data_IF_015319867527
#
_entry.id   IF_015319867527
#
_cell.length_a   1.000
_cell.length_b   1.000
_cell.length_c   1.000
_cell.angle_alpha   90.00
_cell.angle_beta   90.00
_cell.angle_gamma   90.00
#
_symmetry.space_group_name_H-M   'P 1'
#
loop_
_entity.id
_entity.type
_entity.pdbx_description
1 polymer ?
#
# COMPACT_ATOMS: atom_id res chain seq x y z
N UNK A 1 -18.49 -11.03 -49.58
CA UNK A 1 -18.89 -9.67 -50.35
C UNK A 1 -17.97 -8.39 -49.66
N UNK A 2 -17.91 -7.59 -50.62
CA UNK A 2 -17.26 -6.91 -50.78
C UNK A 2 -18.33 -5.31 -50.78
N UNK A 3 -18.11 -4.98 -49.36
CA UNK A 3 -19.40 -3.88 -49.53
C UNK A 3 -18.46 -2.47 -50.14
N UNK A 4 -19.13 -1.31 -50.87
CA UNK A 4 -18.33 -0.59 -51.44
C UNK A 4 -18.03 0.47 -50.34
N UNK A 5 -16.41 1.29 -50.91
CA UNK A 5 -16.03 1.47 -50.25
C UNK A 5 -16.39 3.13 -49.52
N UNK A 6 -17.74 3.80 -50.35
CA UNK A 6 -17.72 5.09 -49.83
C UNK A 6 -18.91 4.76 -48.77
N UNK A 7 -19.46 3.23 -49.07
CA UNK A 7 -20.78 3.02 -47.74
C UNK A 7 -20.11 2.98 -46.38
N UNK A 8 -18.69 2.07 -46.65
CA UNK A 8 -18.22 2.38 -45.19
C UNK A 8 -17.09 3.36 -45.35
N UNK A 9 -17.21 4.31 -45.59
CA UNK A 9 -16.67 5.80 -45.23
C UNK A 9 -17.56 6.61 -44.77
N UNK A 10 -18.60 6.26 -45.35
CA UNK A 10 -20.12 7.25 -45.05
C UNK A 10 -20.55 6.88 -43.53
N UNK A 11 -19.93 5.28 -42.86
CA UNK A 11 -20.93 4.82 -41.82
C UNK A 11 -19.68 4.96 -40.98
N UNK A 12 -18.61 4.72 -41.39
CA UNK A 12 -17.44 4.79 -40.46
C UNK A 12 -16.19 5.61 -40.78
N UNK A 13 -16.45 6.50 -41.54
CA UNK A 13 -15.14 7.58 -41.99
C UNK A 13 -14.89 8.49 -40.88
N UNK A 14 -16.07 8.82 -40.37
CA UNK A 14 -15.91 10.07 -39.02
C UNK A 14 -15.27 9.70 -37.64
N UNK A 15 -15.26 8.28 -37.34
CA UNK A 15 -15.56 7.38 -36.31
C UNK A 15 -13.65 7.22 -36.21
N UNK A 16 -13.22 6.46 -37.56
CA UNK A 16 -11.76 6.20 -38.18
C UNK A 16 -11.05 7.63 -37.98
N UNK A 17 -11.37 8.52 -38.38
CA UNK A 17 -11.01 10.11 -38.63
C UNK A 17 -10.69 10.57 -37.09
N UNK A 18 -11.55 10.18 -36.36
CA UNK A 18 -11.28 10.51 -34.73
C UNK A 18 -10.27 10.01 -33.95
N UNK A 19 -10.22 8.24 -34.38
CA UNK A 19 -9.52 7.21 -33.42
C UNK A 19 -7.95 7.58 -34.10
N UNK A 20 -7.55 7.92 -35.02
CA UNK A 20 -6.44 7.97 -35.51
C UNK A 20 -5.87 9.58 -35.55
N UNK A 21 -6.66 10.70 -35.14
CA UNK A 21 -6.33 11.75 -34.06
C UNK A 21 -5.95 11.72 -33.57
N UNK A 22 -6.85 11.23 -32.94
CA UNK A 22 -6.28 10.86 -31.06
C UNK A 22 -5.38 9.98 -30.85
N UNK A 23 -5.19 8.73 -31.67
CA UNK A 23 -4.21 8.01 -31.80
C UNK A 23 -2.75 9.28 -32.02
N UNK A 24 -2.58 9.33 -33.21
CA UNK A 24 -1.31 10.62 -33.58
C UNK A 24 -1.43 11.73 -32.23
N UNK A 25 -2.28 12.43 -32.33
CA UNK A 25 -1.98 13.53 -31.02
C UNK A 25 -1.25 12.79 -29.44
N UNK A 26 -1.28 11.75 -29.01
CA UNK A 26 -0.86 10.62 -28.03
C UNK A 26 0.70 10.62 -28.30
N UNK A 27 0.72 9.95 -29.40
CA UNK A 27 1.98 9.49 -29.64
C UNK A 27 2.84 11.00 -30.53
N UNK A 28 2.38 11.99 -30.78
CA UNK A 28 3.08 13.50 -30.94
C UNK A 28 3.64 13.99 -29.53
N UNK A 29 2.47 13.90 -28.55
CA UNK A 29 2.96 14.37 -27.43
C UNK A 29 3.60 13.95 -26.92
N UNK A 30 3.82 12.22 -26.51
CA UNK A 30 5.01 11.70 -26.48
C UNK A 30 6.53 12.04 -26.84
N UNK A 31 6.47 11.89 -27.95
CA UNK A 31 7.63 12.28 -28.71
C UNK A 31 8.21 13.47 -28.34
N UNK A 32 7.34 14.53 -28.03
CA UNK A 32 7.75 16.02 -27.82
C UNK A 32 8.47 16.53 -26.49
N UNK A 33 7.75 15.42 -25.45
CA UNK A 33 7.19 15.36 -24.21
C UNK A 33 9.14 14.58 -23.59
N UNK A 34 9.24 13.34 -24.12
CA UNK A 34 10.64 12.71 -24.10
C UNK A 34 11.80 13.44 -24.79
N UNK A 35 11.51 14.45 -26.14
CA UNK A 35 12.57 15.30 -26.62
C UNK A 35 12.71 16.50 -25.90
N UNK A 36 11.95 17.00 -25.31
CA UNK A 36 11.74 18.34 -24.16
C UNK A 36 12.73 17.68 -22.90
N UNK A 37 12.59 16.47 -22.25
CA UNK A 37 13.34 15.81 -21.27
C UNK A 37 11.94 15.94 -20.40
N UNK A 38 10.92 15.95 -20.62
CA UNK A 38 9.88 16.64 -19.76
C UNK A 38 9.30 14.93 -18.89
N UNK A 39 9.59 15.28 -17.85
CA UNK A 39 9.21 14.04 -16.59
C UNK A 39 7.41 14.39 -16.10
N UNK A 40 6.55 14.00 -16.84
CA UNK A 40 5.16 14.20 -16.92
C UNK A 40 5.08 13.42 -16.20
N UNK A 41 4.24 14.15 -14.74
CA UNK A 41 2.96 13.15 -13.41
C UNK A 41 2.16 13.14 -13.73
N UNK A 42 1.37 12.22 -14.73
CA UNK A 42 0.30 11.62 -15.05
C UNK A 42 0.13 11.64 -16.65
N UNK A 43 -1.45 11.60 -16.41
CA UNK A 43 -1.99 11.59 -17.64
C UNK A 43 -2.14 12.94 -18.33
N UNK A 44 -1.91 13.34 -19.68
CA UNK A 44 -2.20 14.61 -20.49
C UNK A 44 -3.57 14.90 -20.72
N UNK A 45 -4.48 16.21 -20.43
CA UNK A 45 -5.49 16.06 -20.85
C UNK A 45 -5.19 16.96 -21.90
N UNK A 46 -5.73 16.88 -23.44
CA UNK A 46 -6.15 17.17 -24.92
C UNK A 46 -7.21 17.71 -24.94
N UNK A 47 -7.57 19.10 -25.46
CA UNK A 47 -8.35 19.83 -25.66
C UNK A 47 -8.19 20.24 -27.14
N UNK A 48 -9.12 20.94 -27.68
CA UNK A 48 -9.23 21.63 -29.56
C UNK A 48 -9.09 23.10 -29.37
N UNK A 49 -7.83 23.22 -29.99
CA UNK A 49 -7.82 24.72 -30.45
C UNK A 49 -8.64 25.62 -31.33
N UNK A 50 -9.83 26.48 -30.99
CA UNK A 50 -10.58 27.29 -31.80
C UNK A 50 -10.29 27.29 -33.16
N UNK A 51 -8.60 28.22 -32.91
CA UNK A 51 -8.15 28.85 -33.74
C UNK A 51 -7.57 27.99 -35.14
N UNK A 52 -8.10 27.20 -35.89
CA UNK A 52 -7.82 26.47 -37.11
C UNK A 52 -7.73 27.21 -38.03
N UNK A 53 -6.63 27.75 -38.63
CA UNK A 53 -6.32 28.39 -39.87
C UNK A 53 -6.49 27.69 -40.83
N UNK A 54 -6.09 26.68 -41.02
CA UNK A 54 -6.13 25.71 -42.03
C UNK A 54 -6.28 24.58 -41.73
N UNK A 55 -6.88 24.10 -42.92
CA UNK A 55 -7.52 23.15 -43.27
C UNK A 55 -6.70 21.74 -43.21
N UNK A 56 -5.47 22.10 -43.84
CA UNK A 56 -4.19 20.75 -43.50
C UNK A 56 -3.84 20.60 -42.19
N UNK A 57 -3.91 21.75 -41.06
CA UNK A 57 -2.99 21.69 -40.04
C UNK A 57 -3.90 21.34 -38.45
N UNK A 58 -3.83 20.70 -37.61
CA UNK A 58 -4.53 20.19 -36.68
C UNK A 58 -3.92 20.62 -35.73
N UNK A 59 -4.25 21.90 -34.74
CA UNK A 59 -3.74 22.02 -33.53
C UNK A 59 -4.55 21.36 -32.36
N UNK A 60 -3.92 20.93 -31.49
CA UNK A 60 -4.18 20.38 -29.61
C UNK A 60 -3.24 21.21 -28.99
N UNK A 61 -4.19 21.69 -27.83
CA UNK A 61 -3.25 22.10 -26.49
C UNK A 61 -3.34 20.43 -25.85
N UNK A 62 -2.16 20.16 -25.23
CA UNK A 62 -1.97 19.25 -24.01
C UNK A 62 -1.55 20.09 -22.67
N UNK A 63 -2.89 19.77 -21.79
CA UNK A 63 -2.36 20.43 -20.58
C UNK A 63 -1.88 19.64 -19.54
N UNK A 64 -0.94 19.32 -19.03
CA UNK A 64 -0.14 18.08 -18.15
C UNK A 64 0.59 18.64 -17.12
N UNK A 65 0.96 17.93 -15.77
CA UNK A 65 1.32 18.60 -14.83
C UNK A 65 3.49 17.84 -15.01
N UNK A 66 4.31 18.19 -14.18
CA UNK A 66 5.35 17.83 -14.51
C UNK A 66 5.92 17.79 -13.16
N UNK A 67 6.67 16.57 -12.75
CA UNK A 67 7.82 16.36 -11.47
C UNK A 67 8.46 17.60 -11.43
N UNK A 68 8.54 18.19 -10.20
CA UNK A 68 9.19 19.35 -10.06
C UNK A 68 10.85 19.01 -9.83
N UNK A 69 11.62 20.25 -9.86
CA UNK A 69 12.85 19.55 -9.68
C UNK A 69 13.20 19.36 -8.44
N UNK A 70 13.46 18.07 -7.60
CA UNK A 70 13.63 18.47 -6.15
C UNK A 70 15.63 18.30 -5.86
N UNK A 71 15.58 19.60 -5.21
CA UNK A 71 16.73 19.56 -4.74
C UNK A 71 17.25 18.96 -3.31
N UNK A 72 17.51 18.51 -3.25
CA UNK A 72 17.99 17.77 -1.82
C UNK A 72 19.11 18.66 -0.87
N UNK A 73 18.31 19.28 0.33
CA UNK A 73 19.55 19.83 0.92
C UNK A 73 20.81 19.10 1.56
N UNK A 74 21.25 19.67 2.28
CA UNK A 74 22.45 19.11 3.20
C UNK A 74 22.07 18.28 4.08
N UNK A 75 22.04 16.72 3.73
CA UNK A 75 21.79 15.80 4.88
C UNK A 75 22.99 15.40 6.04
N UNK A 76 24.02 16.27 5.88
CA UNK A 76 25.08 15.97 6.75
C UNK A 76 24.45 16.15 8.39
N UNK A 77 23.72 17.05 8.68
CA UNK A 77 23.20 17.40 9.75
C UNK A 77 22.27 16.20 10.56
N UNK A 78 21.43 15.57 9.62
CA UNK A 78 20.63 14.09 10.20
C UNK A 78 21.44 13.21 10.84
N UNK A 79 21.29 12.47 11.50
CA UNK A 79 21.84 11.94 12.80
C UNK A 79 21.07 10.40 13.07
N UNK A 80 21.55 9.66 12.22
CA UNK A 80 20.30 8.25 12.56
C UNK A 80 20.91 7.25 13.66
N UNK A 81 20.02 6.93 14.77
CA UNK A 81 21.04 6.07 15.20
C UNK A 81 20.14 5.02 15.24
N UNK A 82 21.73 3.80 14.93
CA UNK A 82 21.67 2.45 14.68
C UNK A 82 21.45 1.41 15.83
N UNK A 83 20.42 1.45 16.30
CA UNK A 83 20.14 0.10 17.04
C UNK A 83 20.69 -0.81 17.18
N UNK A 84 21.81 -2.06 17.73
CA UNK A 84 22.41 -2.73 18.03
C UNK A 84 22.11 -3.57 19.09
N UNK A 85 21.52 -5.03 18.88
CA UNK A 85 21.07 -6.00 19.65
C UNK A 85 22.08 -7.07 19.52
N UNK A 86 22.69 -7.69 20.57
CA UNK A 86 23.41 -8.85 20.57
C UNK A 86 22.88 -9.78 21.45
N UNK A 87 22.34 -10.79 20.81
CA UNK A 87 22.05 -12.30 21.08
C UNK A 87 23.02 -12.89 21.63
N UNK A 88 22.80 -13.21 23.22
CA UNK A 88 24.12 -13.67 23.51
C UNK A 88 23.92 -15.18 24.73
N UNK A 89 24.46 -16.32 24.94
CA UNK A 89 23.70 -17.58 25.74
C UNK A 89 22.72 -16.98 26.77
N UNK A 90 22.70 -16.22 27.40
CA UNK A 90 21.58 -15.58 28.14
C UNK A 90 20.04 -15.19 27.63
N UNK A 91 20.20 -15.14 26.39
CA UNK A 91 19.17 -14.77 25.71
C UNK A 91 18.32 -16.25 24.88
N UNK A 92 19.56 -17.00 24.84
CA UNK A 92 19.16 -18.23 24.59
C UNK A 92 18.24 -19.27 25.19
N UNK A 93 19.30 -18.85 26.32
CA UNK A 93 18.94 -19.96 27.76
C UNK A 93 17.24 -19.66 28.24
N UNK A 94 16.80 -18.30 28.11
CA UNK A 94 15.74 -17.39 28.51
C UNK A 94 15.00 -18.04 27.43
N UNK A 95 14.79 -18.05 26.62
CA UNK A 95 14.20 -18.70 25.22
C UNK A 95 13.44 -19.84 25.51
N UNK A 96 14.51 -20.64 25.72
CA UNK A 96 14.41 -22.57 26.02
C UNK A 96 13.52 -22.49 27.24
N UNK A 97 13.77 -21.69 28.42
CA UNK A 97 12.99 -21.75 29.43
C UNK A 97 11.87 -21.49 29.41
N UNK A 98 11.77 -20.91 28.60
CA UNK A 98 9.79 -20.25 28.34
C UNK A 98 9.47 -21.40 27.47
N UNK A 99 9.98 -21.80 26.34
CA UNK A 99 9.50 -22.96 25.62
C UNK A 99 9.26 -24.00 26.58
N UNK A 100 10.51 -24.48 27.32
CA UNK A 100 10.49 -25.69 28.30
C UNK A 100 8.48 -25.35 29.34
N UNK A 101 8.48 -24.30 29.60
CA UNK A 101 7.75 -24.21 30.55
C UNK A 101 6.13 -23.79 29.47
N UNK A 102 6.08 -23.65 28.94
CA UNK A 102 4.56 -23.70 27.28
C UNK A 102 4.44 -25.01 27.49
N UNK A 103 5.69 -26.17 27.44
CA UNK A 103 5.39 -27.61 27.45
C UNK A 103 5.34 -28.68 28.74
N UNK A 104 4.55 -27.53 29.80
CA UNK A 104 4.93 -28.10 31.20
C UNK A 104 3.36 -29.85 30.45
N UNK A 105 3.73 -30.31 31.19
CA UNK A 105 2.79 -31.40 31.87
C UNK A 105 2.16 -31.65 33.21
N UNK A 106 1.44 -31.50 33.75
CA UNK A 106 0.73 -31.61 34.93
C UNK A 106 0.73 -32.83 35.44
N UNK A 107 0.85 -33.74 36.70
CA UNK A 107 0.65 -34.59 37.38
C UNK A 107 -0.23 -34.53 38.79
N UNK A 108 -1.04 -34.96 38.98
CA UNK A 108 -1.99 -35.09 40.55
C UNK A 108 -0.69 -35.56 41.20
N UNK A 109 -0.72 -34.92 42.20
CA UNK A 109 -0.24 -35.39 43.56
C UNK A 109 -0.90 -34.91 44.75
N UNK A 110 -0.89 -35.69 45.80
CA UNK A 110 -1.00 -35.45 47.29
C UNK A 110 -0.47 -34.76 48.37
N UNK A 111 -0.25 -33.35 48.18
CA UNK A 111 0.56 -32.67 48.89
C UNK A 111 0.04 -31.36 49.30
N UNK A 112 1.26 -30.57 50.06
CA UNK A 112 0.84 -29.03 50.20
C UNK A 112 0.91 -28.50 48.56
N UNK A 113 0.58 -27.06 48.34
CA UNK A 113 0.66 -26.69 46.76
C UNK A 113 2.08 -26.45 47.39
N UNK A 114 3.10 -26.03 46.25
CA UNK A 114 4.24 -25.58 46.30
C UNK A 114 4.38 -24.27 44.81
N UNK A 115 5.54 -23.60 44.78
CA UNK A 115 5.34 -22.40 43.71
C UNK A 115 5.85 -23.52 42.83
N UNK A 116 5.33 -23.62 41.48
CA UNK A 116 5.05 -24.04 40.24
C UNK A 116 4.06 -25.09 40.22
N UNK A 117 3.19 -25.35 41.31
CA UNK A 117 2.28 -26.22 40.40
C UNK A 117 0.71 -25.79 40.52
N UNK A 118 -0.18 -25.97 39.38
CA UNK A 118 -1.32 -26.01 38.72
C UNK A 118 -2.17 -26.17 40.07
N UNK A 119 -3.02 -25.23 40.53
CA UNK A 119 -4.34 -25.57 41.77
C UNK A 119 -5.53 -25.43 40.46
N UNK A 120 -6.47 -26.14 40.85
CA UNK A 120 -7.63 -25.75 40.58
C UNK A 120 -8.56 -25.49 41.96
N UNK A 121 -9.21 -24.06 41.89
CA UNK A 121 -9.73 -23.67 43.25
C UNK A 121 -10.94 -22.94 42.37
N UNK A 122 -12.29 -23.36 43.60
CA UNK A 122 -13.47 -22.71 43.13
C UNK A 122 -13.59 -21.76 44.43
N UNK A 123 -13.68 -20.44 44.15
CA UNK A 123 -13.75 -19.52 45.00
C UNK A 123 -14.93 -18.14 44.16
N UNK A 124 -15.22 -17.70 45.92
CA UNK A 124 -16.04 -16.10 45.86
C UNK A 124 -15.68 -15.03 46.69
N UNK A 125 -15.38 -13.79 46.24
CA UNK A 125 -14.61 -12.80 46.72
C UNK A 125 -16.05 -12.29 47.13
N UNK A 126 -15.49 -11.44 48.15
CA UNK A 126 -16.58 -10.87 49.07
C UNK A 126 -15.75 -9.50 49.18
N UNK A 127 -16.08 -8.36 49.48
CA UNK A 127 -16.49 -6.73 49.56
C UNK A 127 -17.35 -6.27 50.82
N UNK A 128 -16.43 -6.12 51.87
CA UNK A 128 -17.69 -5.95 53.18
C UNK A 128 -18.80 -6.62 53.26
N UNK A 129 -18.38 -8.31 53.37
CA UNK A 129 -19.36 -9.44 53.10
C UNK A 129 -20.16 -9.67 52.29
N UNK A 130 -20.01 -8.60 50.95
CA UNK A 130 -20.74 -8.93 49.53
C UNK A 130 -20.05 -9.39 48.64
N UNK A 131 -20.85 -10.72 47.71
CA UNK A 131 -20.44 -10.65 46.77
C UNK A 131 -20.21 -9.60 45.38
N UNK A 132 -19.30 -9.97 44.86
CA UNK A 132 -18.71 -8.46 43.99
C UNK A 132 -19.00 -9.20 42.45
N UNK A 133 -19.72 -8.60 41.43
CA UNK A 133 -19.45 -8.94 39.98
C UNK A 133 -18.19 -9.34 39.43
N UNK A 134 -17.99 -11.01 38.99
CA UNK A 134 -17.10 -10.72 38.69
C UNK A 134 -15.44 -11.81 39.66
N UNK A 135 -16.34 -11.16 40.80
CA UNK A 135 -15.25 -12.03 41.99
C UNK A 135 -15.65 -13.75 41.81
N UNK A 136 -16.47 -14.28 40.89
CA UNK A 136 -16.51 -15.79 41.58
C UNK A 136 -16.43 -16.54 40.46
N UNK A 137 -16.05 -18.03 41.10
CA UNK A 137 -15.68 -18.29 39.73
C UNK A 137 -15.57 -20.02 39.93
N UNK A 138 -16.60 -21.37 39.35
CA UNK A 138 -16.46 -22.61 39.48
C UNK A 138 -15.66 -23.17 38.53
N UNK A 139 -15.09 -24.41 38.86
CA UNK A 139 -14.51 -24.91 37.18
C UNK A 139 -15.46 -26.60 37.06
#
# INVERSE_FOLDING_TARGET
GKAPLKMIAQMYGASAQNDVINELVQRRFYDVAVAQELKVAGYPRFEGVEEQDDKESFKVAAIFEVFPEVVIGDLSAQEVEKVTASVGDAEVDQTVEILRKQRTRFNHVDREARNGDRVIIDFEGKIDGEPFAGGASKN
#
